data_IF_136399992417
#
_entry.id   IF_136399992417
#
_cell.length_a   1.000
_cell.length_b   1.000
_cell.length_c   1.000
_cell.angle_alpha   90.00
_cell.angle_beta   90.00
_cell.angle_gamma   90.00
#
_symmetry.space_group_name_H-M   'P 1'
#
loop_
_entity.id
_entity.type
_entity.pdbx_description
1 polymer ?
#
# COMPACT_ATOMS: atom_id res chain seq x y z
N UNK A 1 8.82 2.51 -27.91
CA UNK A 1 9.40 3.84 -28.56
C UNK A 1 10.12 3.49 -29.14
N UNK A 2 11.10 3.09 -28.83
CA UNK A 2 12.77 2.73 -29.49
C UNK A 2 12.62 2.20 -30.36
N UNK A 3 12.05 1.31 -30.90
CA UNK A 3 11.74 0.35 -32.08
C UNK A 3 11.58 1.23 -33.53
N UNK A 4 10.32 1.74 -32.75
CA UNK A 4 9.70 2.62 -34.01
C UNK A 4 10.27 3.88 -34.13
N UNK A 5 11.17 4.75 -33.65
CA UNK A 5 11.81 5.79 -33.86
C UNK A 5 13.17 5.27 -34.41
N UNK A 6 14.09 4.67 -33.57
CA UNK A 6 15.35 4.22 -33.77
C UNK A 6 15.65 3.34 -34.37
N UNK A 7 14.78 1.98 -34.46
CA UNK A 7 15.47 1.01 -35.73
C UNK A 7 14.45 1.02 -36.82
N UNK A 8 13.44 1.54 -37.04
CA UNK A 8 12.41 1.92 -38.29
C UNK A 8 12.46 3.05 -38.44
N UNK A 9 13.50 3.41 -38.08
CA UNK A 9 13.70 5.40 -38.24
C UNK A 9 12.11 6.25 -38.66
N UNK A 10 11.24 6.00 -37.69
CA UNK A 10 9.94 6.78 -38.58
C UNK A 10 10.07 8.06 -37.33
N UNK A 11 9.03 9.12 -38.32
CA UNK A 11 9.39 10.31 -37.33
C UNK A 11 8.23 10.92 -36.39
N UNK A 12 9.32 11.08 -36.11
CA UNK A 12 9.12 11.09 -33.80
C UNK A 12 7.72 12.28 -33.86
N UNK A 13 6.48 11.54 -33.52
CA UNK A 13 5.42 12.01 -33.80
C UNK A 13 4.84 11.77 -32.22
N UNK A 14 5.72 12.32 -31.25
CA UNK A 14 4.80 11.55 -29.82
C UNK A 14 6.25 12.99 -28.94
N UNK A 15 5.89 13.24 -28.09
CA UNK A 15 6.32 14.17 -26.77
C UNK A 15 6.72 13.70 -25.54
N UNK A 16 7.41 13.38 -24.75
CA UNK A 16 7.54 13.23 -22.85
C UNK A 16 8.14 14.65 -22.13
N UNK A 17 7.23 15.74 -21.69
CA UNK A 17 6.98 16.54 -21.42
C UNK A 17 7.16 15.99 -19.40
N UNK A 18 8.35 15.57 -18.91
CA UNK A 18 8.68 15.47 -17.35
C UNK A 18 8.51 16.77 -17.00
N UNK A 19 8.72 16.49 -14.98
CA UNK A 19 8.45 17.71 -14.46
C UNK A 19 7.43 18.76 -14.69
N UNK A 20 5.85 18.71 -15.22
CA UNK A 20 4.95 19.29 -15.38
C UNK A 20 3.83 18.60 -14.41
N UNK A 21 3.45 20.14 -14.32
CA UNK A 21 1.67 19.98 -13.67
C UNK A 21 1.18 20.32 -14.22
N UNK A 22 0.04 19.97 -14.58
CA UNK A 22 -1.10 20.55 -15.39
C UNK A 22 -2.12 21.42 -13.90
N UNK A 23 -1.90 22.92 -14.39
CA UNK A 23 -2.63 23.53 -13.47
C UNK A 23 -3.96 24.02 -13.92
N UNK A 24 -4.75 24.07 -14.85
CA UNK A 24 -5.65 24.32 -15.28
C UNK A 24 -5.71 23.70 -16.78
N UNK A 25 -7.44 23.61 -17.30
CA UNK A 25 -8.09 23.19 -18.24
C UNK A 25 -9.16 23.83 -19.23
N UNK A 26 -8.61 24.55 -20.19
CA UNK A 26 -9.25 25.70 -20.66
C UNK A 26 -9.89 24.85 -22.26
N UNK A 27 -11.63 25.18 -22.26
CA UNK A 27 -12.02 24.79 -23.53
C UNK A 27 -11.88 25.58 -24.75
N UNK A 28 -11.19 25.15 -25.70
CA UNK A 28 -10.92 26.39 -27.25
C UNK A 28 -11.67 25.77 -28.20
N UNK A 29 -13.13 25.96 -27.88
CA UNK A 29 -14.37 25.50 -29.01
C UNK A 29 -14.03 23.68 -29.30
N UNK A 30 -13.21 23.06 -30.14
CA UNK A 30 -13.58 21.94 -30.53
C UNK A 30 -12.03 21.01 -29.57
N UNK A 31 -11.16 21.77 -28.84
CA UNK A 31 -10.41 21.32 -28.69
C UNK A 31 -9.71 21.94 -26.98
N UNK A 32 -8.89 21.63 -26.20
CA UNK A 32 -8.52 22.15 -25.21
C UNK A 32 -6.79 22.29 -25.07
N UNK A 33 -7.23 24.18 -24.24
CA UNK A 33 -5.37 24.16 -23.97
C UNK A 33 -5.58 23.99 -22.40
N UNK A 34 -4.65 23.15 -22.24
CA UNK A 34 -3.75 23.21 -20.90
C UNK A 34 -2.95 24.01 -20.60
N UNK A 35 -2.88 24.46 -19.14
CA UNK A 35 -1.89 25.06 -18.19
C UNK A 35 -1.08 23.86 -17.98
N UNK A 36 0.38 24.32 -17.85
CA UNK A 36 0.99 23.58 -17.32
C UNK A 36 2.45 24.28 -16.83
N UNK A 37 2.74 24.23 -15.43
CA UNK A 37 3.66 24.34 -14.35
C UNK A 37 5.03 23.40 -14.27
N UNK A 38 5.73 23.99 -14.99
CA UNK A 38 7.44 23.50 -14.86
C UNK A 38 8.37 23.50 -13.83
N UNK A 39 8.70 22.07 -12.65
CA UNK A 39 9.31 22.32 -11.87
C UNK A 39 10.63 22.22 -11.59
N UNK A 40 11.26 22.23 -12.17
CA UNK A 40 12.74 22.85 -12.08
C UNK A 40 12.91 24.27 -12.69
N UNK A 41 12.43 24.96 -13.17
CA UNK A 41 12.93 26.47 -13.73
C UNK A 41 11.44 27.27 -13.34
N UNK A 42 10.43 26.84 -12.28
CA UNK A 42 9.46 27.53 -12.31
C UNK A 42 8.51 28.60 -13.17
N UNK A 43 8.51 27.71 -14.44
CA UNK A 43 8.24 28.57 -15.51
C UNK A 43 6.82 27.74 -16.00
N UNK A 44 6.01 28.54 -17.08
CA UNK A 44 4.72 28.26 -17.21
C UNK A 44 5.29 27.93 -18.73
N UNK A 45 3.89 26.92 -19.24
CA UNK A 45 3.76 27.02 -20.57
C UNK A 45 2.49 26.16 -21.04
N UNK A 46 2.02 26.45 -22.14
CA UNK A 46 0.73 25.71 -22.60
C UNK A 46 0.65 24.68 -23.39
N UNK A 47 -0.59 23.72 -23.56
CA UNK A 47 -0.39 22.14 -24.57
C UNK A 47 -1.55 22.78 -25.39
N UNK A 48 -2.06 22.21 -26.42
CA UNK A 48 -3.44 22.54 -26.59
C UNK A 48 -3.13 20.61 -27.58
N UNK A 49 -4.92 20.35 -27.24
CA UNK A 49 -4.87 18.71 -27.48
C UNK A 49 -6.63 18.89 -27.82
N UNK A 50 -7.00 18.26 -28.77
CA UNK A 50 -8.21 17.79 -29.27
C UNK A 50 -9.12 16.91 -27.83
N UNK A 51 -7.76 15.68 -27.36
CA UNK A 51 -8.51 15.16 -26.67
C UNK A 51 -7.67 14.88 -25.28
N UNK A 52 -8.01 14.47 -24.11
CA UNK A 52 -7.25 14.56 -22.78
C UNK A 52 -8.05 13.40 -22.03
N UNK A 53 -6.86 12.55 -22.12
CA UNK A 53 -6.97 11.30 -21.12
C UNK A 53 -6.20 11.70 -19.39
N UNK A 54 -7.35 11.73 -18.53
CA UNK A 54 -6.31 11.45 -16.99
C UNK A 54 -6.18 10.04 -16.52
N UNK A 55 -5.20 9.89 -17.14
CA UNK A 55 -4.46 8.81 -16.00
C UNK A 55 -4.25 8.62 -15.19
N UNK A 56 -4.26 9.37 -13.97
CA UNK A 56 -3.95 10.00 -12.71
C UNK A 56 -4.20 8.74 -11.76
N UNK A 57 -4.67 7.72 -12.33
CA UNK A 57 -4.80 6.56 -11.03
C UNK A 57 -6.11 6.72 -9.72
N UNK A 58 -6.64 6.45 -8.70
CA UNK A 58 -6.89 6.32 -7.83
C UNK A 58 -6.84 7.25 -6.58
N UNK A 59 -7.69 7.57 -5.74
CA UNK A 59 -7.80 8.10 -4.51
C UNK A 59 -8.82 6.81 -3.55
N UNK A 60 -8.14 7.10 -2.17
CA UNK A 60 -9.37 6.31 -1.25
C UNK A 60 -10.59 7.15 -1.25
N UNK A 61 -11.98 6.84 -1.35
CA UNK A 61 -12.79 7.50 -0.82
C UNK A 61 -13.93 6.08 0.37
N UNK A 62 -14.36 7.26 1.56
CA UNK A 62 -15.46 6.16 2.02
C UNK A 62 -16.66 6.02 1.16
N UNK A 63 -17.50 4.39 1.11
CA UNK A 63 -18.86 4.48 0.78
C UNK A 63 -19.25 4.78 1.57
N UNK A 64 -20.34 5.85 0.44
CA UNK A 64 -21.45 6.14 1.30
C UNK A 64 -22.55 5.54 1.69
N UNK A 65 -22.63 3.90 1.47
CA UNK A 65 -23.62 2.80 2.23
C UNK A 65 -23.27 2.62 3.62
N UNK A 66 -22.10 3.26 3.49
CA UNK A 66 -21.14 3.14 5.45
C UNK A 66 -21.42 4.06 6.73
N UNK A 67 -22.43 5.16 5.69
CA UNK A 67 -22.78 6.59 6.43
C UNK A 67 -23.55 5.92 8.08
N UNK A 68 -24.46 5.35 7.93
CA UNK A 68 -25.25 5.26 9.18
C UNK A 68 -24.57 4.45 10.22
N UNK A 69 -23.11 4.31 9.83
CA UNK A 69 -21.85 2.89 10.40
C UNK A 69 -20.80 3.37 10.81
N UNK A 70 -20.71 4.77 10.33
CA UNK A 70 -19.36 5.40 10.54
C UNK A 70 -19.31 5.76 11.90
N UNK A 71 -20.20 6.66 13.12
CA UNK A 71 -20.13 6.81 14.15
C UNK A 71 -19.68 5.17 15.46
N UNK A 72 -19.52 3.88 14.51
CA UNK A 72 -19.40 3.36 15.35
C UNK A 72 -18.22 2.12 14.30
N UNK A 73 -17.47 2.66 13.41
CA UNK A 73 -16.16 2.21 12.81
C UNK A 73 -15.19 3.09 12.95
N UNK A 74 -13.85 2.68 13.70
CA UNK A 74 -12.69 3.21 14.19
C UNK A 74 -12.14 3.79 12.67
N UNK A 75 -12.01 5.03 12.95
CA UNK A 75 -10.60 5.73 11.50
C UNK A 75 -9.38 5.15 12.10
N UNK A 76 -8.20 5.71 10.99
CA UNK A 76 -7.27 5.71 11.12
C UNK A 76 -6.80 7.19 10.72
N UNK A 77 -7.20 7.33 9.69
CA UNK A 77 -7.41 9.07 9.02
C UNK A 77 -9.05 9.41 8.11
N UNK A 78 -8.94 10.49 7.90
CA UNK A 78 -10.09 11.00 7.07
C UNK A 78 -10.57 10.32 6.21
N UNK A 79 -10.20 9.25 5.97
CA UNK A 79 -10.16 8.14 4.51
C UNK A 79 -10.14 7.03 4.66
N UNK A 80 -9.39 6.55 5.48
CA UNK A 80 -8.63 5.08 6.16
C UNK A 80 -9.48 4.53 7.20
N UNK A 81 -10.11 3.31 6.87
CA UNK A 81 -10.58 2.41 8.01
C UNK A 81 -9.16 1.85 8.95
N UNK A 82 -9.13 1.80 10.58
CA UNK A 82 -8.34 1.13 11.14
C UNK A 82 -9.05 -0.66 10.83
N UNK A 83 -7.66 -1.66 10.31
CA UNK A 83 -7.98 -2.61 9.66
C UNK A 83 -7.00 -3.62 10.58
N UNK A 84 -7.75 -4.48 11.13
CA UNK A 84 -6.84 -5.69 12.15
C UNK A 84 -5.93 -6.87 11.12
N UNK A 85 -5.34 -7.05 11.82
CA UNK A 85 -4.03 -8.31 10.48
C UNK A 85 -5.55 -9.29 10.06
N UNK A 86 -6.70 -9.58 10.83
CA UNK A 86 -7.34 -10.88 10.47
C UNK A 86 -8.53 -9.85 9.05
N UNK A 87 -8.25 -8.70 8.73
CA UNK A 87 -9.32 -8.16 7.37
C UNK A 87 -10.01 -7.35 8.05
N UNK A 88 -10.41 -7.53 9.30
CA UNK A 88 -11.96 -6.90 10.09
C UNK A 88 -11.45 -5.47 10.25
N UNK A 89 -12.73 -4.84 10.44
CA UNK A 89 -12.38 -3.44 10.70
C UNK A 89 -12.50 -3.38 12.40
N UNK A 90 -12.34 -2.16 13.10
CA UNK A 90 -12.46 -1.83 14.42
C UNK A 90 -13.88 -1.28 14.40
N UNK A 91 -14.47 -1.75 15.18
CA UNK A 91 -16.18 -1.32 15.23
C UNK A 91 -17.24 -1.52 16.40
N UNK A 92 -17.53 -0.77 16.96
CA UNK A 92 -18.59 -1.04 18.12
C UNK A 92 -20.10 -2.06 17.67
N UNK A 93 -19.90 -2.67 17.32
CA UNK A 93 -21.13 -3.63 16.42
C UNK A 93 -21.35 -4.69 17.31
N UNK A 94 -22.51 -5.73 16.61
CA UNK A 94 -22.70 -6.75 17.31
C UNK A 94 -21.53 -7.72 17.45
N UNK A 95 -21.31 -8.54 17.85
CA UNK A 95 -19.90 -9.40 18.53
C UNK A 95 -19.74 -10.36 17.23
N UNK A 96 -20.91 -11.06 16.72
CA UNK A 96 -21.26 -11.83 16.13
C UNK A 96 -21.47 -11.50 14.33
N UNK A 97 -21.21 -9.98 14.29
CA UNK A 97 -20.69 -9.18 13.14
C UNK A 97 -19.53 -8.59 12.95
N UNK A 98 -18.90 -9.05 11.47
CA UNK A 98 -17.59 -8.40 10.99
C UNK A 98 -17.81 -7.60 10.06
N UNK A 99 -17.33 -6.65 10.04
CA UNK A 99 -16.65 -5.91 8.88
C UNK A 99 -15.92 -5.90 7.97
N UNK A 100 -15.38 -6.78 7.13
CA UNK A 100 -14.47 -7.12 6.44
C UNK A 100 -13.99 -6.09 5.53
N UNK A 101 -12.34 -5.59 4.78
CA UNK A 101 -12.42 -4.82 4.24
C UNK A 101 -10.64 -5.01 3.60
N UNK A 102 -10.90 -5.11 2.55
CA UNK A 102 -10.29 -5.69 1.26
C UNK A 102 -9.81 -4.23 0.35
N UNK A 103 -8.59 -4.18 0.14
CA UNK A 103 -7.70 -3.38 -0.57
C UNK A 103 -8.07 -1.75 -0.47
N UNK A 104 -8.43 -2.10 1.38
CA UNK A 104 -8.55 -0.71 2.03
C UNK A 104 -7.75 -0.39 3.00
N UNK A 105 -6.13 -1.02 2.91
CA UNK A 105 -5.60 -0.88 3.77
C UNK A 105 -3.95 -0.85 3.94
N UNK A 106 -3.56 -0.32 2.69
CA UNK A 106 -2.18 -0.53 1.58
C UNK A 106 -1.43 0.76 3.11
N UNK A 107 -1.98 1.67 3.72
CA UNK A 107 -1.06 2.17 4.65
C UNK A 107 -0.40 1.26 5.92
N UNK A 108 -1.43 0.11 5.95
CA UNK A 108 -1.09 -0.95 7.18
C UNK A 108 -0.47 -1.84 7.11
N UNK A 109 -0.90 -2.40 5.75
CA UNK A 109 -0.21 -3.97 5.65
C UNK A 109 0.45 -3.68 4.04
N UNK A 110 1.06 -2.28 3.71
CA UNK A 110 1.99 -1.60 3.06
C UNK A 110 1.56 -2.32 1.37
N UNK A 111 2.56 -2.64 0.72
CA UNK A 111 2.54 -2.67 -1.20
C UNK A 111 1.93 -3.64 -1.56
N UNK A 112 1.42 -4.74 -0.39
CA UNK A 112 1.29 -6.07 -0.71
C UNK A 112 -0.20 -5.75 -0.92
N UNK A 113 -0.39 -5.04 -0.16
CA UNK A 113 -2.19 -4.74 -0.05
C UNK A 113 -3.20 -5.20 -1.62
N UNK A 114 -2.76 -3.96 -2.91
CA UNK A 114 -3.08 -4.46 -3.90
C UNK A 114 -2.51 -5.17 -4.72
N UNK A 115 -2.16 -5.94 -4.56
CA UNK A 115 -1.40 -6.96 -5.00
C UNK A 115 -2.43 -8.68 -5.32
N UNK A 116 -2.36 -8.63 -6.69
CA UNK A 116 -3.02 -9.79 -6.93
C UNK A 116 -3.16 -11.80 -6.74
N UNK A 117 -1.52 -11.44 -6.01
CA UNK A 117 -0.74 -12.70 -5.41
C UNK A 117 -1.10 -13.06 -4.48
N UNK A 118 -1.26 -11.89 -3.76
CA UNK A 118 -2.02 -12.54 -2.21
C UNK A 118 -3.51 -12.33 -1.89
N UNK A 119 -4.11 -12.31 -3.21
CA UNK A 119 -5.97 -12.44 -2.65
C UNK A 119 -6.33 -13.63 -2.59
N UNK A 120 -5.36 -14.95 -2.70
CA UNK A 120 -6.17 -16.14 -2.60
C UNK A 120 -5.75 -16.39 -1.13
N UNK A 121 -4.24 -15.88 -0.36
CA UNK A 121 -4.30 -16.11 0.97
C UNK A 121 -5.03 -15.26 1.85
N UNK A 122 -5.54 -13.67 1.52
CA UNK A 122 -6.14 -12.45 2.04
C UNK A 122 -7.21 -13.79 2.24
N UNK A 123 -8.21 -13.93 1.35
CA UNK A 123 -9.65 -14.73 1.69
C UNK A 123 -9.45 -15.75 1.94
N UNK A 124 -8.55 -17.01 1.94
CA UNK A 124 -8.42 -17.98 3.02
C UNK A 124 -8.33 -17.36 4.54
N UNK A 125 -7.81 -16.32 5.05
CA UNK A 125 -7.63 -15.41 6.59
C UNK A 125 -8.97 -15.23 6.38
N UNK A 126 -9.90 -14.56 5.74
CA UNK A 126 -10.82 -13.85 5.82
C UNK A 126 -12.24 -15.37 6.07
N UNK A 127 -11.65 -15.86 5.49
CA UNK A 127 -13.04 -17.09 5.48
C UNK A 127 -13.04 -18.09 6.59
N UNK A 128 -11.32 -18.15 7.23
CA UNK A 128 -11.11 -18.45 8.40
C UNK A 128 -12.10 -18.12 9.28
N UNK A 129 -11.77 -16.75 9.38
CA UNK A 129 -12.08 -15.62 10.54
C UNK A 129 -13.57 -15.17 10.36
N UNK A 130 -14.16 -15.59 8.88
CA UNK A 130 -15.93 -15.79 9.18
C UNK A 130 -16.15 -16.68 10.00
N UNK A 131 -15.82 -17.80 9.33
CA UNK A 131 -16.24 -19.47 10.27
C UNK A 131 -16.06 -19.46 11.55
N UNK A 132 -15.03 -18.96 12.07
CA UNK A 132 -14.51 -18.95 13.60
C UNK A 132 -13.79 -20.61 13.61
N UNK A 133 -13.39 -20.93 12.17
CA UNK A 133 -12.77 -21.86 12.14
C UNK A 133 -11.64 -22.15 11.13
N UNK A 134 -10.25 -23.01 11.67
CA UNK A 134 -9.61 -22.86 10.43
C UNK A 134 -10.08 -23.86 8.94
N UNK A 135 -10.27 -23.48 8.16
CA UNK A 135 -10.88 -24.03 7.08
C UNK A 135 -9.92 -23.92 5.84
N UNK A 136 -9.16 -23.59 6.09
CA UNK A 136 -7.64 -23.52 5.04
C UNK A 136 -6.22 -23.00 6.31
N UNK A 137 -5.37 -24.11 5.44
CA UNK A 137 -3.77 -23.78 6.43
C UNK A 137 -3.10 -22.55 5.81
N UNK A 138 -3.37 -21.67 6.64
CA UNK A 138 -2.42 -20.59 6.32
C UNK A 138 -0.75 -20.58 7.15
N UNK A 139 -0.42 -21.85 7.27
CA UNK A 139 1.04 -21.85 7.92
C UNK A 139 1.99 -21.40 6.63
N UNK A 140 3.19 -20.63 6.72
CA UNK A 140 3.98 -20.44 6.22
C UNK A 140 5.46 -21.44 6.20
N UNK A 141 5.71 -21.88 4.93
CA UNK A 141 6.85 -23.00 5.19
C UNK A 141 7.94 -21.73 5.27
N UNK A 142 9.24 -22.18 6.52
CA UNK A 142 10.37 -21.48 6.81
C UNK A 142 11.14 -20.74 5.98
N UNK A 143 10.92 -19.41 6.10
CA UNK A 143 11.21 -18.44 5.69
C UNK A 143 13.11 -18.18 5.39
N UNK A 144 13.28 -18.34 4.06
CA UNK A 144 14.85 -18.67 3.86
C UNK A 144 15.63 -16.76 4.51
N UNK A 145 14.85 -16.07 4.19
CA UNK A 145 14.88 -14.53 5.01
C UNK A 145 14.78 -14.43 6.41
N UNK A 146 15.08 -14.34 7.65
CA UNK A 146 14.67 -13.78 9.04
C UNK A 146 14.85 -11.89 8.59
N UNK A 147 13.85 -11.65 9.30
CA UNK A 147 13.69 -9.92 8.41
C UNK A 147 13.94 -9.47 10.05
N UNK A 148 13.44 -10.58 11.13
CA UNK A 148 13.45 -10.07 12.37
C UNK A 148 14.06 -10.71 13.69
N UNK A 149 14.73 -10.04 14.27
CA UNK A 149 15.28 -10.61 16.06
C UNK A 149 14.03 -11.31 16.78
N UNK A 150 14.65 -13.05 17.00
CA UNK A 150 13.61 -13.39 17.80
C UNK A 150 13.13 -12.38 19.13
N UNK A 151 14.04 -11.41 19.76
CA UNK A 151 13.99 -11.49 21.20
C UNK A 151 14.31 -9.66 20.58
N UNK A 152 13.32 -8.85 21.77
CA UNK A 152 13.56 -7.25 21.94
C UNK A 152 15.03 -6.92 22.61
N UNK A 153 15.08 -8.05 23.51
CA UNK A 153 16.10 -7.89 24.96
C UNK A 153 17.25 -7.85 24.46
N UNK A 154 18.22 -7.18 24.89
CA UNK A 154 19.97 -7.46 24.46
C UNK A 154 20.16 -8.75 25.00
N UNK A 155 20.97 -9.47 24.21
CA UNK A 155 21.51 -10.82 25.09
C UNK A 155 22.60 -10.46 26.36
N UNK A 156 22.47 -10.74 27.45
CA UNK A 156 23.42 -10.66 28.29
C UNK A 156 24.18 -11.91 28.18
N UNK A 157 25.59 -11.25 28.27
CA UNK A 157 26.76 -12.64 28.29
C UNK A 157 26.25 -13.01 29.43
N UNK A 158 26.22 -14.28 29.85
CA UNK A 158 25.87 -15.27 30.77
C UNK A 158 27.92 -14.69 31.53
N UNK A 159 27.97 -14.60 32.98
CA UNK A 159 29.26 -14.30 33.58
C UNK A 159 29.97 -15.31 33.70
N UNK A 160 31.33 -15.71 32.79
CA UNK A 160 31.53 -17.19 33.13
C UNK A 160 31.97 -16.85 34.93
N UNK A 161 31.69 -18.08 35.10
CA UNK A 161 31.77 -18.58 36.25
C UNK A 161 33.13 -19.21 36.67
N UNK A 162 34.11 -18.28 37.05
CA UNK A 162 35.02 -18.89 37.50
C UNK A 162 35.11 -20.25 38.73
N UNK A 163 35.46 -20.84 38.43
CA UNK A 163 35.44 -22.08 39.41
C UNK A 163 36.59 -21.62 39.88
N UNK A 164 36.78 -21.18 41.23
CA UNK A 164 37.87 -20.80 41.77
C UNK A 164 38.41 -22.86 42.04
N UNK A 165 39.74 -22.62 41.66
CA UNK A 165 40.78 -24.07 41.71
C UNK A 165 41.32 -23.37 43.22
N UNK A 166 41.02 -24.42 44.77
CA UNK A 166 41.21 -23.83 45.78
C UNK A 166 42.50 -25.27 45.41
N UNK A 167 43.63 -24.47 45.42
CA UNK A 167 44.87 -25.60 45.72
C UNK A 167 45.33 -25.98 47.23
N UNK A 168 45.02 -26.80 48.08
CA UNK A 168 45.31 -27.14 49.29
C UNK A 168 46.84 -27.35 49.20
N UNK A 169 48.06 -26.74 50.17
CA UNK A 169 49.35 -26.66 50.31
C UNK A 169 48.83 -27.76 51.53
N UNK A 170 49.65 -28.92 51.00
CA UNK A 170 50.38 -29.78 52.13
C UNK A 170 52.08 -29.62 52.24
#
# INVERSE_FOLDING_TARGET
MYHRFEVLRQPRNARLLPSRSVTGLESRGQSWQLLLEHHLDNGYDTLESDVVIFATGYRPALPQILSPLMSRIAMRDECNFKVRDDFTLEWNGPKENNIFAVNASMQTHGIAEPQLSLMAWRSARILNRALGRDLFDLSMPPALIQWRSGSREKPQPEAASLTRYTASLG
#
